data_IF_145357424558
#
_entry.id   IF_145357424558
#
_cell.length_a   1.000
_cell.length_b   1.000
_cell.length_c   1.000
_cell.angle_alpha   90.00
_cell.angle_beta   90.00
_cell.angle_gamma   90.00
#
_symmetry.space_group_name_H-M   'P 1'
#
loop_
_entity.id
_entity.type
_entity.pdbx_description
1 polymer ?
#
# COMPACT_ATOMS: atom_id res chain seq x y z
N UNK A 1 20.86 3.28 -16.20
CA UNK A 1 19.71 4.34 -15.89
C UNK A 1 19.97 4.01 -13.99
N UNK A 2 20.77 2.72 -13.26
CA UNK A 2 20.89 2.92 -12.32
C UNK A 2 22.22 3.33 -11.15
N UNK A 3 23.33 3.44 -12.33
CA UNK A 3 24.27 3.87 -11.85
C UNK A 3 24.52 5.04 -11.16
N UNK A 4 23.41 5.83 -10.56
CA UNK A 4 23.19 6.56 -9.71
C UNK A 4 22.17 6.41 -8.70
N UNK A 5 22.06 5.24 -8.87
CA UNK A 5 21.00 4.94 -7.21
C UNK A 5 21.27 5.40 -6.30
N UNK A 6 20.59 6.29 -5.74
CA UNK A 6 20.83 6.12 -3.97
C UNK A 6 19.86 5.43 -2.68
N UNK A 7 20.22 4.84 -1.58
CA UNK A 7 19.27 4.46 -0.81
C UNK A 7 19.22 5.14 0.14
N UNK A 8 17.75 5.39 0.42
CA UNK A 8 17.08 6.32 1.84
C UNK A 8 16.57 5.88 2.84
N UNK A 9 17.09 5.57 3.57
CA UNK A 9 16.30 4.82 5.03
C UNK A 9 15.04 5.20 5.31
N UNK A 10 13.96 5.08 5.27
CA UNK A 10 13.05 5.38 6.02
C UNK A 10 13.13 6.01 7.65
N UNK A 11 12.48 7.04 7.87
CA UNK A 11 12.27 7.63 9.22
C UNK A 11 11.70 7.43 10.75
N UNK A 12 10.79 5.95 9.76
CA UNK A 12 9.93 5.51 10.74
C UNK A 12 10.51 4.14 11.21
N UNK A 13 11.61 3.45 9.82
CA UNK A 13 11.98 1.98 10.59
C UNK A 13 13.29 2.45 9.46
N UNK A 14 14.37 2.40 10.02
CA UNK A 14 16.00 2.89 9.40
C UNK A 14 16.28 1.51 8.86
N UNK A 15 16.20 0.33 9.14
CA UNK A 15 15.99 -0.64 8.26
C UNK A 15 15.17 -0.96 6.84
N UNK A 16 14.48 -0.11 6.27
CA UNK A 16 13.95 -0.55 5.34
C UNK A 16 14.41 0.49 4.24
N UNK A 17 15.10 0.13 3.44
CA UNK A 17 15.82 1.09 2.38
C UNK A 17 14.92 1.05 0.93
N UNK A 18 14.89 2.70 0.80
CA UNK A 18 14.13 2.50 -0.65
C UNK A 18 14.96 2.74 -1.56
N UNK A 19 15.48 2.18 -2.39
CA UNK A 19 16.05 2.66 -3.74
C UNK A 19 15.71 3.68 -4.82
N UNK A 20 16.39 4.95 -4.65
CA UNK A 20 15.84 6.07 -5.91
C UNK A 20 16.91 6.60 -6.68
N UNK A 21 16.33 6.93 -7.95
CA UNK A 21 17.30 7.76 -9.02
C UNK A 21 17.03 8.90 -8.82
N UNK A 22 18.06 9.90 -8.69
CA UNK A 22 17.78 11.65 -9.24
C UNK A 22 17.61 11.59 -10.67
N UNK A 23 16.66 12.34 -11.34
CA UNK A 23 16.22 12.90 -12.05
C UNK A 23 14.97 13.31 -12.24
N UNK A 24 14.55 13.61 -13.87
CA UNK A 24 13.25 14.22 -14.26
C UNK A 24 12.68 12.75 -14.90
N UNK A 25 11.40 12.66 -14.21
CA UNK A 25 10.63 11.47 -14.83
C UNK A 25 9.58 11.67 -14.85
N UNK A 26 8.52 11.20 -15.43
CA UNK A 26 6.66 11.39 -16.38
C UNK A 26 6.29 9.75 -15.74
N UNK A 27 5.51 9.94 -14.98
CA UNK A 27 4.40 9.52 -14.46
C UNK A 27 3.17 9.27 -15.48
N UNK A 28 2.02 8.21 -15.40
CA UNK A 28 1.11 8.20 -15.96
C UNK A 28 -0.03 10.45 -15.76
N UNK A 29 0.53 10.87 -14.35
CA UNK A 29 -0.28 12.02 -13.83
C UNK A 29 0.58 12.73 -13.58
N UNK A 30 1.86 12.85 -13.43
CA UNK A 30 2.75 13.91 -13.09
C UNK A 30 4.28 13.67 -13.91
N UNK A 31 4.86 14.70 -13.38
CA UNK A 31 6.44 14.59 -13.82
C UNK A 31 6.76 14.64 -12.19
N UNK A 32 7.83 13.88 -12.14
CA UNK A 32 8.96 13.83 -10.32
C UNK A 32 10.38 13.76 -10.69
N UNK A 33 10.69 14.46 -9.71
CA UNK A 33 12.55 14.29 -9.62
C UNK A 33 12.95 13.08 -9.06
N UNK A 34 12.49 12.25 -8.42
CA UNK A 34 13.22 10.83 -8.00
C UNK A 34 12.12 9.57 -9.06
N UNK A 35 13.05 8.72 -9.39
CA UNK A 35 12.66 7.43 -9.80
C UNK A 35 12.80 6.49 -8.63
N UNK A 36 11.73 5.75 -8.13
CA UNK A 36 11.62 4.91 -6.93
C UNK A 36 11.34 3.56 -7.34
N UNK A 37 12.39 3.20 -7.32
CA UNK A 37 12.42 1.59 -7.16
C UNK A 37 12.33 0.43 -6.20
N UNK A 38 10.77 0.51 -5.87
CA UNK A 38 10.30 -0.33 -4.76
C UNK A 38 10.12 -2.05 -4.88
N UNK A 39 10.91 -2.34 -6.21
CA UNK A 39 10.60 -3.58 -6.48
C UNK A 39 11.41 -4.82 -5.06
N UNK A 40 12.65 -4.57 -4.67
CA UNK A 40 13.03 -5.07 -3.47
C UNK A 40 11.75 -5.54 -2.66
N UNK A 41 11.27 -3.99 -2.29
CA UNK A 41 10.29 -3.90 -0.82
C UNK A 41 8.82 -4.51 -1.35
N UNK A 42 8.62 -5.14 -2.02
CA UNK A 42 7.58 -5.49 -2.66
C UNK A 42 7.87 -7.15 -3.12
N UNK A 43 8.62 -7.63 -3.36
CA UNK A 43 8.98 -8.97 -3.90
C UNK A 43 10.13 -9.71 -2.97
N UNK A 44 10.88 -9.06 -2.67
CA UNK A 44 11.75 -9.47 -1.45
C UNK A 44 11.35 -9.94 -0.41
N UNK A 45 11.35 -11.24 0.23
CA UNK A 45 10.87 -11.79 1.28
C UNK A 45 10.68 -10.98 2.46
N UNK A 46 11.94 -11.18 2.71
CA UNK A 46 12.65 -10.14 4.18
C UNK A 46 11.93 -8.62 4.04
N UNK A 47 12.28 -8.12 3.03
CA UNK A 47 12.08 -6.72 3.08
C UNK A 47 10.89 -6.44 2.68
N UNK A 48 9.88 -7.67 2.38
CA UNK A 48 8.47 -7.43 2.41
C UNK A 48 7.56 -7.65 4.04
N UNK A 49 8.27 -8.46 4.46
CA UNK A 49 7.72 -8.85 5.78
C UNK A 49 8.51 -7.43 6.45
N UNK A 50 9.48 -7.14 6.58
CA UNK A 50 10.13 -5.59 6.91
C UNK A 50 8.92 -4.13 7.00
N UNK A 51 8.58 -4.36 5.79
CA UNK A 51 7.29 -3.62 5.75
C UNK A 51 6.17 -3.64 6.24
N UNK A 52 5.83 -4.82 5.72
CA UNK A 52 4.32 -5.74 6.55
C UNK A 52 4.43 -5.30 8.00
N UNK A 53 5.48 -5.63 8.26
CA UNK A 53 5.65 -5.27 9.94
C UNK A 53 5.64 -3.85 10.80
N UNK A 54 6.02 -3.27 9.79
CA UNK A 54 6.35 -1.52 9.91
C UNK A 54 4.86 -1.19 9.92
N UNK A 55 4.02 -1.68 8.74
CA UNK A 55 2.77 -1.38 8.53
C UNK A 55 1.60 -1.29 9.50
N UNK A 56 1.76 -2.97 10.25
CA UNK A 56 1.10 -3.49 10.98
C UNK A 56 1.15 -2.72 12.63
N UNK A 57 1.69 -2.07 12.64
CA UNK A 57 1.86 -0.85 13.73
C UNK A 57 0.36 -0.61 14.03
N UNK A 58 -0.02 0.38 12.67
CA UNK A 58 -1.13 1.29 12.74
C UNK A 58 -2.17 0.41 12.66
N UNK A 59 -2.35 -0.91 13.10
CA UNK A 59 -3.83 -1.38 12.66
C UNK A 59 -3.85 -2.15 13.84
N UNK A 60 -3.25 -3.14 14.66
CA UNK A 60 -3.25 -3.92 15.61
C UNK A 60 -4.33 -3.66 16.86
N UNK A 61 -4.29 -2.58 16.71
CA UNK A 61 -5.23 -2.51 17.97
C UNK A 61 -6.43 -2.16 18.14
N UNK A 62 -7.17 -1.13 17.46
CA UNK A 62 -8.42 -0.96 16.78
C UNK A 62 -9.10 -0.72 15.31
N UNK A 63 -8.11 -1.88 14.86
CA UNK A 63 -8.78 -1.49 13.25
C UNK A 63 -9.24 -2.83 12.93
N UNK A 64 -10.35 -3.08 12.33
CA UNK A 64 -11.02 -4.63 12.36
C UNK A 64 -10.57 -4.65 10.71
N UNK A 65 -9.74 -5.13 10.25
CA UNK A 65 -9.75 -5.89 8.75
C UNK A 65 -10.48 -7.27 8.40
N UNK A 66 -10.91 -7.42 7.56
CA UNK A 66 -11.39 -8.64 6.81
C UNK A 66 -10.82 -9.06 5.77
N UNK A 67 -10.50 -8.58 4.80
CA UNK A 67 -9.63 -8.18 3.41
C UNK A 67 -8.78 -7.33 3.54
N UNK A 68 -7.43 -7.68 2.54
CA UNK A 68 -6.65 -6.72 2.21
C UNK A 68 -6.61 -6.60 0.85
N UNK A 69 -6.82 -5.63 0.33
CA UNK A 69 -6.83 -5.59 -1.41
C UNK A 69 -5.39 -4.81 -1.51
N UNK A 70 -5.13 -5.96 -2.73
CA UNK A 70 -3.36 -5.13 -3.08
C UNK A 70 -3.16 -4.92 -4.22
N UNK A 71 -2.89 -3.34 -4.36
CA UNK A 71 -2.64 -2.86 -5.89
C UNK A 71 -0.93 -3.01 -6.22
N UNK A 72 -0.50 -2.67 -7.48
CA UNK A 72 0.38 -1.99 -7.58
C UNK A 72 1.71 -3.13 -7.17
N UNK A 73 1.42 -4.42 -7.11
CA UNK A 73 2.48 -5.80 -6.77
C UNK A 73 2.70 -5.86 -5.37
N UNK A 74 1.57 -5.26 -4.41
CA UNK A 74 1.98 -5.28 -2.92
C UNK A 74 1.45 -6.92 -2.49
N UNK A 75 1.08 -7.57 -2.84
CA UNK A 75 0.49 -8.77 -2.90
C UNK A 75 1.33 -10.12 -1.64
N UNK A 76 2.73 -9.75 -1.64
CA UNK A 76 3.61 -10.71 -0.55
C UNK A 76 3.27 -9.87 0.59
N UNK A 77 3.65 -8.84 0.48
CA UNK A 77 3.51 -7.39 1.95
C UNK A 77 2.26 -7.55 2.44
N UNK A 78 1.20 -7.74 1.78
CA UNK A 78 -0.57 -7.59 1.98
C UNK A 78 -0.37 -9.53 3.01
N UNK A 79 0.40 -10.13 2.00
CA UNK A 79 0.06 -11.83 2.58
C UNK A 79 0.93 -11.77 4.17
N UNK A 80 1.98 -11.34 4.51
CA UNK A 80 2.66 -10.90 5.73
C UNK A 80 1.93 -10.15 6.33
N UNK A 81 1.57 -9.16 6.16
CA UNK A 81 0.50 -8.11 6.89
C UNK A 81 -0.75 -8.76 7.45
N UNK A 82 -1.27 -9.89 6.45
CA UNK A 82 -2.73 -10.67 7.49
C UNK A 82 -2.11 -11.69 8.33
N UNK A 83 -0.84 -12.08 7.67
CA UNK A 83 0.09 -12.89 8.95
C UNK A 83 0.07 -12.31 10.09
N UNK A 84 0.79 -11.48 9.86
CA UNK A 84 1.26 -10.67 11.09
C UNK A 84 0.41 -9.60 12.31
N UNK A 85 -1.01 -9.63 11.41
CA UNK A 85 -2.36 -9.41 12.39
C UNK A 85 -3.48 -10.15 12.86
N UNK A 86 -3.30 -11.57 12.36
CA UNK A 86 -4.04 -12.07 12.88
C UNK A 86 -2.96 -13.47 14.13
N UNK A 87 -1.93 -13.13 13.82
CA UNK A 87 -0.84 -14.45 15.06
C UNK A 87 -1.46 -14.26 16.12
N UNK A 88 -1.73 -14.84 16.58
CA UNK A 88 -2.14 -15.41 17.96
C UNK A 88 -1.51 -15.31 18.99
N UNK A 89 -0.20 -15.14 19.32
CA UNK A 89 1.24 -14.37 19.90
C UNK A 89 1.05 -13.12 19.86
N UNK A 90 0.30 -12.56 19.17
CA UNK A 90 -0.21 -10.45 18.97
C UNK A 90 -0.85 -10.04 19.73
N UNK A 91 -0.82 -9.24 20.63
CA UNK A 91 -1.67 -8.33 20.64
C UNK A 91 -2.17 -7.34 19.54
N UNK A 92 -3.06 -8.35 18.79
CA UNK A 92 -4.11 -7.93 17.77
C UNK A 92 -5.72 -7.48 17.92
N UNK A 93 -6.36 -6.78 17.75
CA UNK A 93 -7.72 -7.18 17.50
C UNK A 93 -8.51 -8.28 16.05
N UNK A 94 -7.18 -8.12 15.42
CA UNK A 94 -7.36 -9.17 14.46
C UNK A 94 -7.31 -10.44 14.43
N UNK A 95 -6.67 -11.10 16.18
CA UNK A 95 -5.88 -12.69 16.21
C UNK A 95 -6.83 -13.79 16.30
N UNK A 96 -6.41 -14.65 15.67
CA UNK A 96 -7.45 -15.85 15.43
C UNK A 96 -8.15 -15.57 14.51
N UNK A 97 -7.99 -14.69 13.34
CA UNK A 97 -9.35 -14.31 12.61
C UNK A 97 -8.56 -14.84 11.06
N UNK A 98 -9.53 -14.78 10.10
CA UNK A 98 -8.91 -15.45 8.42
C UNK A 98 -8.91 -13.71 7.87
N UNK A 99 -7.87 -13.29 7.50
CA UNK A 99 -7.52 -12.00 6.18
C UNK A 99 -7.57 -12.50 4.85
N UNK A 100 -8.48 -12.04 4.00
CA UNK A 100 -8.41 -11.97 2.99
C UNK A 100 -7.53 -11.40 2.16
N UNK A 101 -6.44 -11.65 1.39
CA UNK A 101 -5.85 -11.32 0.33
C UNK A 101 -5.81 -11.13 -0.97
N UNK A 102 -6.58 -10.06 -1.58
CA UNK A 102 -7.18 -9.20 -2.71
C UNK A 102 -6.42 -8.92 -3.49
N UNK A 103 -6.49 -9.31 -5.03
CA UNK A 103 -6.13 -8.80 -6.04
C UNK A 103 -7.21 -8.49 -6.98
N UNK A 104 -7.67 -6.76 -7.49
CA UNK A 104 -8.36 -7.30 -7.96
C UNK A 104 -7.87 -6.81 -9.54
N UNK A 105 -8.58 -7.32 -10.34
CA UNK A 105 -8.68 -6.95 -12.13
C UNK A 105 -8.89 -5.58 -12.48
N UNK A 106 -8.87 -5.71 -13.33
CA UNK A 106 -8.63 -4.50 -14.71
C UNK A 106 -9.12 -4.82 -15.61
N UNK A 107 -10.44 -4.03 -16.24
CA UNK A 107 -10.84 -4.20 -17.80
C UNK A 107 -10.00 -3.57 -19.02
N UNK A 108 -10.18 -3.72 -20.30
CA UNK A 108 -9.54 -3.34 -21.10
C UNK A 108 -9.39 -1.78 -21.07
N UNK A 109 -10.50 -1.01 -20.68
CA UNK A 109 -10.63 0.27 -20.25
C UNK A 109 -10.01 0.83 -19.10
N UNK A 110 -9.29 0.22 -18.25
CA UNK A 110 -8.65 0.40 -17.24
C UNK A 110 -9.81 0.64 -15.64
N UNK A 111 -10.61 0.10 -15.55
CA UNK A 111 -11.83 0.25 -14.63
C UNK A 111 -11.33 -1.03 -13.98
N UNK A 112 -11.72 -0.84 -12.17
CA UNK A 112 -11.32 -1.70 -11.38
C UNK A 112 -12.34 -3.01 -11.20
N UNK A 113 -12.38 -3.86 -11.39
CA UNK A 113 -13.80 -5.23 -10.86
C UNK A 113 -12.89 -6.11 -10.36
N UNK A 114 -13.73 -7.01 -9.43
CA UNK A 114 -14.06 -7.96 -8.87
C UNK A 114 -14.89 -9.29 -9.49
N UNK A 115 -14.03 -10.29 -9.70
CA UNK A 115 -14.94 -11.17 -9.93
C UNK A 115 -16.17 -11.71 -9.18
N UNK A 116 -16.76 -12.55 -9.58
CA UNK A 116 -18.53 -12.78 -8.56
C UNK A 116 -17.87 -13.81 -7.50
N UNK A 117 -16.72 -14.51 -7.68
CA UNK A 117 -16.30 -15.27 -6.69
C UNK A 117 -15.49 -14.64 -5.25
N UNK A 118 -15.20 -13.35 -5.85
CA UNK A 118 -13.97 -12.65 -5.35
C UNK A 118 -15.40 -11.36 -4.58
N UNK A 119 -16.23 -11.19 -4.97
CA UNK A 119 -16.62 -10.30 -4.39
C UNK A 119 -17.62 -10.52 -3.48
N UNK A 120 -17.85 -11.70 -2.69
CA UNK A 120 -18.18 -11.76 -1.24
C UNK A 120 -16.88 -11.42 -0.54
N UNK A 121 -15.65 -11.37 -0.51
CA UNK A 121 -14.68 -11.42 0.06
C UNK A 121 -14.61 -9.50 0.59
N UNK A 122 -15.36 -8.73 -0.41
CA UNK A 122 -15.33 -7.89 -0.67
C UNK A 122 -16.52 -6.93 0.57
N UNK A 123 -17.55 -7.63 -0.68
CA UNK A 123 -19.12 -7.33 0.47
C UNK A 123 -18.94 -7.56 1.65
N UNK A 124 -19.50 -5.94 2.26
CA UNK A 124 -19.79 -5.66 4.16
C UNK A 124 -18.27 -6.19 4.90
N UNK A 125 -17.01 -6.30 4.12
CA UNK A 125 -16.09 -6.52 4.85
C UNK A 125 -14.97 -5.04 5.21
N UNK A 126 -14.74 -5.30 5.88
CA UNK A 126 -13.04 -4.25 6.45
C UNK A 126 -12.28 -4.30 5.75
N UNK A 127 -11.97 -3.58 4.97
CA UNK A 127 -11.09 -3.32 3.75
C UNK A 127 -9.84 -2.60 4.35
N UNK A 128 -8.60 -3.26 4.08
CA UNK A 128 -7.50 -2.18 4.36
C UNK A 128 -7.23 -2.21 2.54
N UNK A 129 -6.70 -1.25 1.95
CA UNK A 129 -6.65 -0.71 0.51
C UNK A 129 -4.40 -0.78 0.81
N UNK A 130 -4.32 -1.53 0.35
CA UNK A 130 -2.63 -1.59 0.35
C UNK A 130 -2.06 -1.39 -1.29
N UNK A 131 -1.06 -0.60 -1.57
CA UNK A 131 -0.67 0.26 -2.35
C UNK A 131 0.97 0.59 -2.68
N UNK A 132 1.58 0.72 -3.67
CA UNK A 132 3.15 0.70 -3.68
C UNK A 132 2.92 2.32 -3.88
N UNK A 133 2.28 3.13 -4.18
CA UNK A 133 2.78 4.70 -3.98
C UNK A 133 1.64 5.44 -4.31
N UNK A 134 1.66 6.46 -3.41
CA UNK A 134 0.38 7.47 -3.62
C UNK A 134 0.93 8.90 -4.08
N UNK A 135 1.02 9.23 -5.63
CA UNK A 135 1.25 10.65 -5.80
C UNK A 135 0.57 12.06 -5.75
N UNK A 136 -0.69 11.48 -6.69
CA UNK A 136 -1.69 12.46 -6.93
C UNK A 136 -2.92 11.96 -6.19
N UNK A 137 -2.82 10.45 -6.16
CA UNK A 137 -4.08 9.52 -6.01
C UNK A 137 -5.02 9.67 -6.54
N UNK A 138 -5.18 10.23 -8.15
CA UNK A 138 -6.38 9.75 -8.68
C UNK A 138 -6.71 8.12 -8.55
N UNK A 139 -6.04 7.31 -9.16
CA UNK A 139 -5.92 5.88 -9.32
C UNK A 139 -6.61 5.52 -8.17
N UNK A 140 -6.15 6.02 -6.99
CA UNK A 140 -6.12 5.49 -5.76
C UNK A 140 -7.76 5.83 -5.16
N UNK A 141 -7.92 6.74 -5.43
CA UNK A 141 -9.51 8.00 -5.26
C UNK A 141 -10.47 6.75 -6.38
N UNK A 142 -10.39 6.55 -7.52
CA UNK A 142 -11.37 5.98 -8.38
C UNK A 142 -11.08 4.12 -7.62
N UNK A 143 -10.26 3.77 -7.05
CA UNK A 143 -9.62 1.91 -6.77
C UNK A 143 -11.09 2.38 -5.01
N UNK A 144 -11.12 3.38 -4.64
CA UNK A 144 -11.40 3.40 -3.27
C UNK A 144 -13.35 3.62 -3.33
N UNK A 145 -14.01 4.56 -4.61
CA UNK A 145 -15.20 4.34 -5.02
C UNK A 145 -15.15 3.28 -5.58
N UNK A 146 -14.35 1.97 -5.96
CA UNK A 146 -14.73 1.07 -6.65
C UNK A 146 -15.11 0.14 -5.59
N UNK A 147 -14.66 0.09 -4.75
CA UNK A 147 -14.47 -1.12 -3.01
C UNK A 147 -15.91 -0.10 -2.58
N UNK A 148 -15.87 0.88 -2.66
CA UNK A 148 -17.32 1.37 -1.97
C UNK A 148 -18.38 0.98 -2.73
N UNK A 149 -18.31 0.77 -4.10
CA UNK A 149 -19.32 0.19 -5.08
C UNK A 149 -19.91 -0.67 -4.67
N UNK A 150 -18.75 -1.97 -4.65
CA UNK A 150 -18.97 -3.58 -4.03
C UNK A 150 -19.55 -3.66 -2.68
N UNK A 151 -19.35 -2.28 -2.30
CA UNK A 151 -19.79 -2.61 -0.54
C UNK A 151 -19.48 -3.06 0.44
N UNK A 152 -17.78 -2.67 0.33
CA UNK A 152 -16.64 -2.75 0.98
C UNK A 152 -16.49 -1.10 2.09
N UNK A 153 -16.54 -1.68 3.59
CA UNK A 153 -16.32 -0.43 4.71
C UNK A 153 -14.92 -0.23 4.85
N UNK A 154 -14.81 0.83 4.37
CA UNK A 154 -12.80 1.41 4.02
C UNK A 154 -12.11 1.07 5.59
N UNK A 155 -11.10 0.48 5.90
CA UNK A 155 -10.75 1.45 7.60
C UNK A 155 -9.34 1.71 7.43
N UNK A 156 -8.88 1.71 6.27
CA UNK A 156 -7.32 2.11 6.31
C UNK A 156 -6.71 2.03 5.14
N UNK A 157 -5.35 2.96 4.29
CA UNK A 157 -5.33 3.56 3.32
C UNK A 157 -3.24 3.04 3.69
N UNK A 158 -3.42 2.10 3.15
CA UNK A 158 -1.29 2.02 3.60
C UNK A 158 -0.47 2.00 1.61
N UNK A 159 0.63 2.43 2.02
CA UNK A 159 1.25 2.98 1.11
C UNK A 159 2.69 2.51 1.47
N UNK A 160 3.91 2.04 0.35
CA UNK A 160 4.89 2.40 0.48
C UNK A 160 5.40 3.58 0.50
N UNK A 161 5.11 4.64 -0.23
CA UNK A 161 5.33 6.05 -0.88
C UNK A 161 4.13 6.68 -0.44
N UNK A 162 4.01 7.38 0.10
CA UNK A 162 2.68 8.67 -0.17
C UNK A 162 3.81 10.12 -0.12
N UNK A 163 3.33 10.92 -1.28
CA UNK A 163 3.25 12.28 -1.23
C UNK A 163 1.83 12.68 -0.59
N UNK A 164 1.06 12.38 -0.38
CA UNK A 164 -0.65 12.67 0.46
C UNK A 164 -0.49 12.08 1.70
N UNK A 165 -1.01 12.97 2.91
CA UNK A 165 -1.67 12.56 3.66
C UNK A 165 -2.67 12.02 3.90
N UNK A 166 -3.88 12.58 3.37
CA UNK A 166 -5.38 12.17 2.56
C UNK A 166 -5.47 11.81 1.65
N UNK A 167 -6.25 10.78 0.79
CA UNK A 167 -7.22 10.60 -0.39
C UNK A 167 -8.45 10.28 0.02
N UNK A 168 -9.42 10.71 -0.81
CA UNK A 168 -11.00 10.12 -0.81
C UNK A 168 -11.34 10.54 0.95
N UNK A 169 -10.80 11.05 1.71
CA UNK A 169 -11.30 11.15 3.16
C UNK A 169 -10.78 10.25 3.89
N UNK A 170 -9.91 9.12 3.65
CA UNK A 170 -9.29 8.46 4.16
C UNK A 170 -7.24 8.60 4.45
N UNK A 171 -7.00 9.14 5.69
CA UNK A 171 -5.75 9.22 5.82
C UNK A 171 -4.60 8.05 5.36
N UNK A 172 -3.68 8.34 4.39
CA UNK A 172 -2.63 7.65 4.05
C UNK A 172 -1.76 7.30 5.11
N UNK A 173 -1.81 6.38 5.69
CA UNK A 173 0.02 5.64 6.22
C UNK A 173 0.86 5.00 5.55
N UNK A 174 1.81 5.43 5.36
CA UNK A 174 3.06 5.31 4.15
C UNK A 174 4.31 4.75 5.12
N UNK A 175 5.23 4.15 4.72
CA UNK A 175 6.47 4.03 5.14
C UNK A 175 7.50 5.01 4.79
N UNK A 176 7.17 5.69 3.74
CA UNK A 176 8.12 6.83 2.89
C UNK A 176 7.05 8.15 2.77
N UNK A 177 7.42 8.94 3.11
CA UNK A 177 7.02 10.30 2.85
C UNK A 177 7.72 11.62 2.16
N UNK A 178 6.82 12.30 1.50
CA UNK A 178 8.07 13.56 0.92
C UNK A 178 9.12 14.09 2.05
N UNK A 179 9.17 13.94 2.87
CA UNK A 179 9.75 14.42 4.39
C UNK A 179 11.13 13.54 4.31
N UNK A 180 10.88 12.15 3.59
CA UNK A 180 12.74 11.54 3.71
C UNK A 180 13.31 11.99 2.36
N UNK A 181 12.63 13.38 1.72
CA UNK A 181 13.72 13.49 0.84
C UNK A 181 14.01 14.74 0.91
N UNK A 182 15.26 15.18 0.05
CA UNK A 182 16.01 16.60 0.63
C UNK A 182 15.03 17.67 -0.54
N UNK A 183 14.58 17.47 -1.53
CA UNK A 183 14.16 18.31 -2.46
C UNK A 183 12.96 17.52 -3.49
N UNK A 184 12.33 16.80 -3.07
CA UNK A 184 11.01 16.27 -3.72
C UNK A 184 10.53 17.57 -4.72
N UNK A 185 10.02 16.90 -5.27
CA UNK A 185 8.99 17.58 -6.50
C UNK A 185 8.29 16.98 -7.41
N UNK A 186 6.95 17.19 -7.32
CA UNK A 186 5.92 16.70 -8.43
C UNK A 186 5.15 17.88 -9.00
N UNK A 187 5.18 18.09 -10.33
CA UNK A 187 5.09 18.91 -11.37
C UNK A 187 3.82 18.46 -12.23
#
# INVERSE_FOLDING_TARGET
>A
MFENAIKIPSKINSKILLKVVPGHFATSHSHINYYMDMTRLKVGQREAKAVASTMANNYKYNTPIDAIVCMDGTYVIGAYLAEILTDAGVISMNAHQSIYVIEPEFDSSGQMFFRDNIQPMVRGKNILLLVASATTGKTIDQCLECLEYYGGIIQGLSAIFSAKDEIHGYPVRSIFTTDDFSDYKSF
#
